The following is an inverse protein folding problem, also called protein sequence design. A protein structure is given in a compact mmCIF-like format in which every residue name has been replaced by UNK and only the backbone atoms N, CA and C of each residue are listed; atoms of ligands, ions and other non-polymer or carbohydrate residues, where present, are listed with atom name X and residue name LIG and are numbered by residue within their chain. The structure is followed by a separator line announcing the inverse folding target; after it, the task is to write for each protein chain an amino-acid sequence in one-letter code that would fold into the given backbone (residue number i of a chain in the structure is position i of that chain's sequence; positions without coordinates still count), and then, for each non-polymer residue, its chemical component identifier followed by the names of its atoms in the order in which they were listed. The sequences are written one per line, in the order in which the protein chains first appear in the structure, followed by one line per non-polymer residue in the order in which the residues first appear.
data_IF_938176982840
#
_entry.id   IF_938176982840
#
_cell.length_a   1.000
_cell.length_b   1.000
_cell.length_c   1.000
_cell.angle_alpha   90.00
_cell.angle_beta   90.00
_cell.angle_gamma   90.00
#
_symmetry.space_group_name_H-M   'P 1'
#
loop_
_entity.id
_entity.type
_entity.pdbx_description
1 polymer ?
#
# COMPACT_ATOMS: atom_id res chain seq x y z
N UNK A 1 31.23 37.08 50.58
CA UNK A 1 31.39 36.46 49.12
C UNK A 1 30.78 36.58 48.05
N UNK A 2 31.02 38.16 47.06
CA UNK A 2 30.34 37.82 46.04
C UNK A 2 29.61 37.00 45.13
N UNK A 3 28.43 36.81 44.45
CA UNK A 3 28.18 35.87 43.89
C UNK A 3 28.98 36.29 42.61
N UNK A 4 29.22 35.13 41.59
CA UNK A 4 29.78 35.13 40.45
C UNK A 4 29.11 35.84 39.48
N UNK A 5 29.56 37.23 38.93
CA UNK A 5 28.36 37.89 38.26
C UNK A 5 28.36 37.21 36.65
N UNK A 6 29.39 36.74 35.91
CA UNK A 6 29.61 35.77 34.61
C UNK A 6 28.83 34.66 34.90
N UNK A 7 29.14 33.85 35.90
CA UNK A 7 28.16 32.81 36.11
C UNK A 7 26.80 32.89 35.97
N UNK A 8 26.20 34.09 36.43
CA UNK A 8 24.81 34.36 36.32
C UNK A 8 24.22 34.70 35.46
N UNK A 9 25.44 35.82 34.27
CA UNK A 9 25.14 35.99 33.28
C UNK A 9 24.93 34.85 32.03
N UNK A 10 25.96 34.34 32.32
CA UNK A 10 25.43 32.87 31.39
C UNK A 10 24.46 31.98 31.50
N UNK A 11 23.97 31.89 32.70
CA UNK A 11 22.60 31.04 32.99
C UNK A 11 21.40 31.86 32.59
N UNK A 12 21.46 33.21 32.46
CA UNK A 12 20.37 33.52 31.96
C UNK A 12 20.26 33.90 30.36
N UNK A 13 21.52 33.54 29.56
CA UNK A 13 21.60 33.39 28.53
C UNK A 13 21.13 31.96 27.99
N UNK A 14 21.46 31.17 29.05
CA UNK A 14 20.75 29.73 28.77
C UNK A 14 19.42 29.23 29.05
N UNK A 15 18.84 30.14 29.81
CA UNK A 15 17.28 30.44 29.91
C UNK A 15 16.89 30.55 28.70
N UNK A 16 17.25 32.16 28.02
CA UNK A 16 16.86 32.57 26.61
C UNK A 16 16.74 31.72 25.75
N UNK A 17 17.88 31.02 25.39
CA UNK A 17 18.84 30.07 24.76
C UNK A 17 16.89 29.05 24.49
N UNK A 18 16.94 28.20 25.88
CA UNK A 18 15.95 27.46 26.26
C UNK A 18 14.48 27.98 25.85
N UNK A 19 14.31 29.12 26.18
CA UNK A 19 12.63 29.88 26.04
C UNK A 19 12.54 30.18 24.66
N UNK A 20 14.01 30.27 23.71
CA UNK A 20 13.47 30.11 22.17
C UNK A 20 13.22 28.79 21.42
N UNK A 21 13.95 27.49 22.04
CA UNK A 21 13.92 26.04 21.76
C UNK A 21 12.51 25.83 22.04
N UNK A 22 11.86 26.10 23.08
CA UNK A 22 10.56 25.85 23.67
C UNK A 22 9.15 26.63 22.73
N UNK A 23 9.28 28.05 22.46
CA UNK A 23 8.91 28.83 21.31
C UNK A 23 8.60 28.03 20.29
N UNK A 24 9.55 27.79 19.90
CA UNK A 24 9.93 26.72 18.22
C UNK A 24 9.07 25.67 18.34
N UNK A 25 9.20 24.64 19.39
CA UNK A 25 8.93 23.87 19.64
C UNK A 25 7.29 23.69 19.15
N UNK A 26 6.79 24.78 20.63
CA UNK A 26 5.00 24.86 20.54
C UNK A 26 4.48 25.11 18.96
N UNK A 27 5.59 26.27 18.32
CA UNK A 27 5.13 26.61 16.68
C UNK A 27 5.52 25.42 15.74
N UNK A 28 5.82 24.55 15.69
CA UNK A 28 6.18 22.95 15.17
C UNK A 28 4.85 22.33 15.75
N UNK A 29 4.73 21.91 17.32
CA UNK A 29 3.46 21.58 17.57
C UNK A 29 2.27 22.11 17.08
N UNK A 30 1.97 23.33 16.87
CA UNK A 30 1.13 23.83 16.29
C UNK A 30 0.26 24.05 14.51
N UNK A 31 1.60 24.20 14.32
CA UNK A 31 1.43 23.32 12.57
C UNK A 31 1.42 22.10 12.35
N UNK A 32 1.84 21.15 13.01
CA UNK A 32 0.94 19.31 12.93
C UNK A 32 -0.56 19.73 12.99
N UNK A 33 -0.91 20.26 14.34
CA UNK A 33 -2.30 20.47 14.98
C UNK A 33 -3.39 20.76 13.52
N UNK A 34 -2.66 21.86 12.58
CA UNK A 34 -3.13 22.46 12.08
C UNK A 34 -3.72 21.68 10.69
N UNK A 35 -2.67 20.97 10.28
CA UNK A 35 -2.56 19.81 9.34
C UNK A 35 -3.01 19.07 9.08
N UNK A 36 -3.07 18.35 10.16
CA UNK A 36 -4.19 17.40 11.01
C UNK A 36 -5.39 17.61 10.19
N UNK A 37 -6.04 18.78 11.30
CA UNK A 37 -7.01 19.35 11.12
C UNK A 37 -7.43 19.28 9.49
N UNK A 38 -6.77 20.01 8.92
CA UNK A 38 -6.99 20.44 7.19
C UNK A 38 -7.57 18.89 6.66
N UNK A 39 -6.30 17.53 6.50
CA UNK A 39 -6.32 16.58 6.70
C UNK A 39 -7.93 15.85 6.89
N UNK A 40 -8.32 16.21 8.37
CA UNK A 40 -9.84 15.67 8.75
C UNK A 40 -10.53 16.08 7.79
N UNK A 41 -10.75 17.45 7.83
CA UNK A 41 -11.82 17.68 6.65
C UNK A 41 -11.43 16.97 5.70
N UNK A 42 -10.75 17.03 5.12
CA UNK A 42 -10.38 16.88 3.55
C UNK A 42 -11.38 15.26 3.65
N UNK A 43 -10.75 14.78 3.82
CA UNK A 43 -11.67 12.97 4.36
C UNK A 43 -13.17 13.15 4.46
N UNK A 44 -13.63 14.21 5.34
CA UNK A 44 -14.97 14.40 5.71
C UNK A 44 -15.44 14.56 4.08
N UNK A 45 -15.05 15.83 3.14
CA UNK A 45 -15.87 16.26 1.86
C UNK A 45 -15.36 14.81 1.20
N UNK A 46 -14.86 14.58 1.04
CA UNK A 46 -14.66 13.23 -0.03
C UNK A 46 -15.65 11.86 0.23
N UNK A 47 -16.06 11.47 1.76
CA UNK A 47 -17.17 10.60 2.28
C UNK A 47 -18.12 11.52 1.74
N UNK A 48 -18.56 12.87 2.17
CA UNK A 48 -19.85 13.32 1.87
C UNK A 48 -20.15 13.27 -0.15
N UNK A 49 -18.44 13.07 -0.77
CA UNK A 49 -18.55 13.24 -2.23
C UNK A 49 -19.31 11.41 -2.44
N UNK A 50 -18.77 10.68 -1.55
CA UNK A 50 -18.95 9.59 -2.08
C UNK A 50 -20.13 9.30 -1.74
N UNK A 51 -20.61 9.56 -0.56
CA UNK A 51 -22.03 9.20 -0.55
C UNK A 51 -23.06 9.73 -1.59
N UNK A 52 -22.80 10.85 -1.87
CA UNK A 52 -23.86 11.85 -2.81
C UNK A 52 -23.96 10.70 -4.46
N UNK A 53 -22.75 10.55 -4.92
CA UNK A 53 -22.48 9.52 -5.81
C UNK A 53 -23.35 8.14 -5.79
N UNK A 54 -23.62 7.62 -4.09
CA UNK A 54 -23.89 6.51 -3.84
C UNK A 54 -25.62 6.78 -4.06
N UNK A 55 -26.14 7.89 -3.66
CA UNK A 55 -27.70 8.46 -3.69
C UNK A 55 -27.98 8.16 -4.84
N UNK A 56 -27.12 8.76 -5.63
CA UNK A 56 -27.27 9.54 -7.31
C UNK A 56 -27.38 7.55 -7.97
N UNK A 57 -26.73 6.95 -7.87
CA UNK A 57 -26.51 5.74 -8.41
C UNK A 57 -27.69 4.84 -7.65
N UNK A 58 -27.94 4.93 -6.52
CA UNK A 58 -29.55 4.54 -5.59
C UNK A 58 -31.08 4.94 -6.82
N UNK A 59 -30.88 6.28 -7.42
CA UNK A 59 -32.24 7.24 -7.39
C UNK A 59 -31.93 6.65 -9.10
N UNK A 60 -30.87 6.25 -9.99
CA UNK A 60 -30.67 5.86 -11.23
C UNK A 60 -31.65 4.49 -10.77
N UNK A 61 -30.84 3.58 -10.22
CA UNK A 61 -30.91 1.69 -10.12
C UNK A 61 -32.91 1.95 -9.89
N UNK A 62 -33.23 2.83 -9.35
CA UNK A 62 -35.23 2.94 -8.68
C UNK A 62 -35.51 3.31 -9.77
N UNK A 63 -35.24 3.77 -10.53
CA UNK A 63 -35.86 4.76 -12.39
C UNK A 63 -35.73 3.15 -13.01
N UNK A 64 -34.51 2.88 -13.27
CA UNK A 64 -34.23 1.25 -14.07
C UNK A 64 -35.54 0.70 -13.87
N UNK A 65 -35.48 0.38 -12.49
CA UNK A 65 -36.70 -0.50 -11.96
C UNK A 65 -38.50 -0.37 -11.91
N UNK A 66 -38.29 0.89 -12.08
CA UNK A 66 -39.38 1.42 -12.03
C UNK A 66 -39.83 1.32 -14.16
N UNK A 67 -39.22 1.82 -14.61
CA UNK A 67 -39.66 1.51 -16.00
C UNK A 67 -39.11 -0.18 -16.63
N UNK A 68 -38.15 -0.69 -16.10
CA UNK A 68 -38.92 -1.95 -16.06
C UNK A 68 -40.19 -2.69 -15.95
N UNK A 69 -40.69 -2.37 -14.47
CA UNK A 69 -41.72 -2.69 -14.14
C UNK A 69 -43.47 -2.39 -15.08
N UNK A 70 -43.11 -0.93 -15.35
CA UNK A 70 -44.28 -0.15 -16.35
C UNK A 70 -43.73 -1.31 -17.98
N UNK A 71 -42.59 -1.52 -18.63
CA UNK A 71 -42.17 -2.33 -19.57
C UNK A 71 -42.96 -3.58 -19.63
N UNK A 72 -42.76 -4.27 -18.14
CA UNK A 72 -43.64 -5.81 -18.06
C UNK A 72 -44.97 -5.41 -17.86
N UNK A 73 -45.79 -4.55 -18.17
CA UNK A 73 -47.41 -4.24 -17.73
C UNK A 73 -47.90 -3.65 -19.39
N UNK A 74 -46.97 -3.65 -20.28
CA UNK A 74 -47.05 -3.04 -22.15
C UNK A 74 -47.60 -1.54 -21.95
N UNK A 75 -47.46 -1.10 -20.46
CA UNK A 75 -47.12 0.65 -20.75
C UNK A 75 -45.96 1.17 -21.49
N UNK A 76 -46.09 2.49 -22.67
CA UNK A 76 -45.20 2.76 -23.06
C UNK A 76 -44.14 3.42 -22.22
N UNK A 77 -42.98 3.35 -22.43
CA UNK A 77 -41.70 4.37 -21.23
C UNK A 77 -41.49 5.40 -22.38
N UNK A 78 -41.43 6.54 -21.76
CA UNK A 78 -40.93 7.37 -22.21
C UNK A 78 -39.08 7.47 -21.93
N UNK A 79 -38.38 6.95 -23.05
CA UNK A 79 -36.92 7.32 -22.73
C UNK A 79 -36.34 9.10 -22.76
N UNK A 80 -36.40 9.65 -21.61
CA UNK A 80 -36.25 10.86 -20.97
C UNK A 80 -34.72 10.92 -21.73
N UNK A 81 -34.17 12.06 -22.15
CA UNK A 81 -32.76 12.67 -22.77
C UNK A 81 -31.89 11.82 -21.38
N UNK A 82 -31.83 11.97 -20.21
CA UNK A 82 -31.09 11.64 -19.11
C UNK A 82 -31.01 10.03 -19.06
N UNK A 83 -31.53 8.85 -19.64
CA UNK A 83 -31.29 7.78 -19.90
C UNK A 83 -30.03 7.20 -20.08
N UNK A 84 -29.23 6.62 -19.27
CA UNK A 84 -27.59 6.49 -19.79
C UNK A 84 -27.36 5.62 -20.36
N UNK A 85 -28.58 5.21 -20.69
CA UNK A 85 -28.67 3.59 -22.44
C UNK A 85 -28.79 4.39 -24.03
N UNK A 86 -28.30 5.83 -23.58
CA UNK A 86 -28.55 6.69 -25.03
C UNK A 86 -27.09 6.32 -25.94
N UNK A 87 -26.16 6.45 -24.66
CA UNK A 87 -24.82 6.57 -25.05
C UNK A 87 -24.06 5.13 -25.86
N UNK A 88 -24.87 3.68 -25.68
CA UNK A 88 -24.64 2.41 -26.53
C UNK A 88 -25.62 1.85 -27.70
N UNK A 89 -26.39 2.67 -28.31
CA UNK A 89 -27.40 2.55 -29.14
C UNK A 89 -27.26 3.48 -30.83
N UNK A 90 -25.91 3.22 -31.11
CA UNK A 90 -25.92 4.30 -32.40
C UNK A 90 -24.87 3.40 -33.62
N UNK A 91 -24.23 2.56 -32.97
CA UNK A 91 -23.04 1.69 -34.04
C UNK A 91 -23.49 0.61 -34.70
N UNK A 92 -24.79 0.11 -34.76
CA UNK A 92 -24.95 -1.03 -35.55
C UNK A 92 -26.09 -1.09 -36.61
N UNK A 93 -25.42 -1.11 -38.17
CA UNK A 93 -25.96 -1.40 -39.29
C UNK A 93 -26.22 -0.07 -40.11
N UNK A 94 -25.33 0.27 -41.04
CA UNK A 94 -24.92 0.28 -42.21
C UNK A 94 -24.01 -0.33 -43.32
N UNK A 95 -24.39 -1.30 -43.54
CA UNK A 95 -23.87 -2.28 -44.62
C UNK A 95 -24.93 -2.09 -45.79
N UNK A 96 -24.87 -1.09 -46.56
CA UNK A 96 -25.62 -1.27 -48.15
C UNK A 96 -24.40 -1.45 -48.87
N UNK A 97 -25.01 -2.61 -49.81
CA UNK A 97 -23.72 -2.98 -50.64
C UNK A 97 -23.77 -1.84 -51.72
N UNK A 98 -22.59 -1.33 -52.14
CA UNK A 98 -22.69 -0.86 -53.93
C UNK A 98 -21.42 -1.82 -54.13
N UNK A 99 -21.34 -2.17 -55.64
CA UNK A 99 -20.38 -2.74 -56.38
C UNK A 99 -19.55 -1.69 -57.50
N UNK A 100 -18.01 -2.03 -57.87
CA UNK A 100 -18.21 -1.24 -58.36
C UNK A 100 -16.84 -0.80 -58.48
N UNK A 101 -15.53 -0.67 -58.21
CA UNK A 101 -14.52 -0.44 -60.23
C UNK A 101 -12.87 -0.50 -59.94
N UNK A 102 -12.67 -1.07 -60.79
CA UNK A 102 -11.61 -1.47 -60.93
C UNK A 102 -9.62 -0.43 -60.99
N UNK A 103 -8.93 -0.77 -59.96
CA UNK A 103 -7.96 0.00 -61.06
C UNK A 103 -6.43 -0.53 -60.16
N UNK A 104 -5.66 -1.58 -60.31
CA UNK A 104 -4.08 -1.57 -61.16
C UNK A 104 -3.45 -0.70 -60.47
N UNK A 105 -2.10 -1.46 -60.28
CA UNK A 105 -1.05 -1.42 -60.21
C UNK A 105 0.09 -0.75 -58.54
N UNK A 106 0.51 -1.40 -58.13
CA UNK A 106 2.45 -1.11 -57.99
C UNK A 106 2.62 -1.81 -57.07
N UNK A 107 3.78 -2.15 -57.11
CA UNK A 107 5.02 -3.00 -57.30
C UNK A 107 5.60 -2.97 -55.66
N UNK A 108 6.46 -3.61 -54.92
CA UNK A 108 7.44 -3.93 -54.23
C UNK A 108 7.43 -5.23 -53.03
N UNK A 109 8.47 -6.35 -53.25
CA UNK A 109 9.77 -6.52 -53.37
C UNK A 109 10.36 -7.13 -51.48
N UNK A 110 11.18 -7.77 -51.92
CA UNK A 110 11.58 -8.11 -50.55
C UNK A 110 10.90 -9.12 -49.21
N UNK A 111 11.66 -9.98 -48.67
CA UNK A 111 12.81 -10.73 -48.98
C UNK A 111 12.73 -11.57 -47.88
N UNK A 112 13.20 -13.11 -47.65
CA UNK A 112 13.46 -13.92 -46.75
C UNK A 112 14.14 -13.47 -46.27
N UNK A 113 13.45 -13.51 -44.63
CA UNK A 113 14.21 -14.56 -43.32
C UNK A 113 13.38 -14.99 -42.00
N UNK A 114 13.40 -16.21 -41.94
CA UNK A 114 12.33 -16.95 -40.95
C UNK A 114 13.32 -17.64 -40.49
N UNK A 115 14.54 -17.74 -39.28
CA UNK A 115 15.35 -18.35 -38.54
C UNK A 115 14.59 -18.91 -37.29
N UNK A 116 15.10 -20.40 -37.58
CA UNK A 116 14.60 -21.60 -36.38
C UNK A 116 14.66 -20.98 -35.12
N UNK A 117 14.84 -21.43 -34.22
CA UNK A 117 15.55 -21.76 -32.65
C UNK A 117 15.08 -20.74 -31.70
N UNK A 118 14.50 -21.23 -30.41
CA UNK A 118 15.03 -22.27 -29.30
C UNK A 118 13.93 -22.02 -28.33
N UNK A 119 13.27 -23.93 -28.32
CA UNK A 119 13.66 -23.75 -26.56
C UNK A 119 13.39 -22.77 -25.53
N UNK A 120 13.00 -22.70 -24.52
CA UNK A 120 12.67 -24.19 -23.47
C UNK A 120 11.67 -23.51 -22.35
N UNK A 121 11.01 -24.82 -22.03
CA UNK A 121 11.00 -25.06 -20.56
C UNK A 121 10.29 -24.27 -19.67
N UNK A 122 8.68 -24.11 -19.25
CA UNK A 122 7.72 -24.01 -18.15
C UNK A 122 6.67 -24.29 -18.76
N UNK A 123 6.68 -24.66 -17.25
CA UNK A 123 5.25 -25.51 -16.35
C UNK A 123 5.09 -26.89 -15.78
N UNK A 124 5.97 -26.44 -14.11
CA UNK A 124 5.70 -27.09 -13.15
C UNK A 124 4.95 -25.94 -12.15
N UNK A 125 3.25 -26.56 -12.14
CA UNK A 125 2.50 -25.82 -11.56
C UNK A 125 2.19 -26.98 -10.29
N UNK A 126 2.86 -26.88 -9.05
CA UNK A 126 2.62 -27.39 -8.06
C UNK A 126 1.70 -26.68 -7.35
N UNK A 127 0.13 -26.80 -7.47
CA UNK A 127 -0.78 -25.98 -6.19
C UNK A 127 -0.65 -27.11 -5.14
N UNK A 128 -0.14 -26.98 -3.79
CA UNK A 128 -0.15 -27.84 -2.99
C UNK A 128 -0.64 -26.68 -1.89
N UNK A 129 -1.73 -26.70 -1.18
CA UNK A 129 -3.45 -26.15 -0.29
C UNK A 129 -2.50 -26.41 0.56
N UNK A 130 -2.14 -25.33 1.52
CA UNK A 130 -2.31 -25.13 3.13
C UNK A 130 -3.53 -24.03 3.60
N UNK A 131 -4.53 -25.00 3.91
CA UNK A 131 -5.69 -24.93 4.47
C UNK A 131 -5.35 -24.63 5.92
N UNK A 132 -5.54 -23.36 6.45
CA UNK A 132 -5.04 -22.74 7.37
C UNK A 132 -6.65 -22.78 8.13
N UNK A 133 -6.48 -23.97 8.99
CA UNK A 133 -7.56 -24.04 10.48
C UNK A 133 -7.65 -23.26 11.36
N UNK A 134 -8.59 -22.56 11.42
CA UNK A 134 -9.30 -21.25 12.03
C UNK A 134 -10.15 -21.79 13.25
N UNK A 135 -9.65 -23.26 13.74
CA UNK A 135 -10.86 -23.39 14.63
C UNK A 135 -10.47 -22.51 16.19
N UNK A 136 -11.37 -21.27 16.10
CA UNK A 136 -11.47 -20.50 17.63
C UNK A 136 -12.58 -19.88 17.72
N UNK A 137 -13.87 -20.52 18.19
CA UNK A 137 -15.35 -20.06 19.04
C UNK A 137 -16.27 -18.97 18.37
N UNK A 138 -16.92 -19.68 17.52
CA UNK A 138 -18.11 -19.08 18.11
C UNK A 138 -19.01 -18.14 19.12
N UNK A 139 -18.46 -16.99 18.84
CA UNK A 139 -20.28 -16.17 19.07
C UNK A 139 -20.08 -14.89 18.62
N UNK A 140 -20.76 -14.14 17.68
CA UNK A 140 -21.63 -12.63 17.92
C UNK A 140 -20.29 -11.57 17.63
N UNK A 141 -20.11 -11.49 16.07
CA UNK A 141 -19.45 -10.45 15.98
C UNK A 141 -19.41 -10.12 13.72
N UNK A 142 -20.36 -10.67 13.42
CA UNK A 142 -19.91 -10.59 11.93
C UNK A 142 -19.80 -9.40 11.29
N UNK A 143 -19.99 -8.23 11.67
CA UNK A 143 -19.32 -6.95 11.15
C UNK A 143 -18.37 -6.21 11.67
N UNK A 144 -17.64 -6.76 12.44
CA UNK A 144 -15.77 -6.29 12.09
C UNK A 144 -14.83 -7.05 11.43
N UNK A 145 -15.22 -8.24 10.73
CA UNK A 145 -14.06 -9.17 10.19
C UNK A 145 -13.58 -8.82 8.76
N UNK A 146 -14.11 -7.41 8.12
CA UNK A 146 -13.89 -6.97 6.65
C UNK A 146 -12.86 -5.82 6.85
N UNK A 147 -12.63 -5.44 7.89
CA UNK A 147 -11.50 -4.41 8.40
C UNK A 147 -10.08 -4.92 8.80
N UNK A 148 -10.18 -5.60 9.20
CA UNK A 148 -9.63 -6.66 9.56
C UNK A 148 -8.43 -7.19 8.37
N UNK A 149 -9.20 -7.73 7.77
CA UNK A 149 -8.34 -8.07 5.90
C UNK A 149 -7.72 -7.16 5.34
N UNK A 150 -8.41 -5.69 4.99
CA UNK A 150 -7.57 -4.88 4.32
C UNK A 150 -6.30 -4.16 5.31
N UNK A 151 -6.66 -4.32 6.56
CA UNK A 151 -5.67 -3.50 7.44
C UNK A 151 -4.05 -4.67 7.21
N UNK A 152 -4.15 -5.86 6.74
CA UNK A 152 -3.61 -6.96 6.68
C UNK A 152 -2.59 -6.60 5.37
N UNK A 153 -3.22 -6.40 4.08
CA UNK A 153 -3.01 -6.10 3.10
C UNK A 153 -2.64 -4.96 2.88
N UNK A 154 -2.95 -3.64 3.32
CA UNK A 154 -2.14 -2.22 3.63
C UNK A 154 -0.26 -2.64 4.13
N UNK A 155 -0.53 -2.92 5.19
CA UNK A 155 0.81 -3.55 5.54
C UNK A 155 1.65 -4.69 4.62
N UNK A 156 1.14 -5.35 3.80
CA UNK A 156 1.81 -5.69 2.85
C UNK A 156 2.41 -5.01 1.76
N UNK A 157 1.72 -4.86 1.17
CA UNK A 157 1.69 -3.12 0.13
C UNK A 157 3.04 -2.24 0.22
N UNK A 158 3.89 -2.16 1.77
CA UNK A 158 5.17 -1.61 2.24
C UNK A 158 6.38 -2.60 2.15
N UNK A 159 5.92 -3.82 1.75
CA UNK A 159 7.15 -4.60 1.70
C UNK A 159 7.81 -5.28 0.69
N UNK A 160 9.23 -4.94 0.45
CA UNK A 160 9.85 -4.85 -0.60
C UNK A 160 9.65 -6.56 -1.07
N UNK A 161 9.36 -6.91 -2.49
CA UNK A 161 9.49 -8.35 -3.21
C UNK A 161 10.29 -9.28 -3.09
N UNK A 162 11.75 -8.06 -3.48
CA UNK A 162 13.04 -9.56 -3.32
C UNK A 162 14.02 -9.42 -1.79
N UNK A 163 13.34 -8.61 -0.93
CA UNK A 163 14.05 -8.33 0.53
C UNK A 163 12.89 -7.85 1.26
N UNK A 164 12.50 -9.18 1.81
CA UNK A 164 11.37 -9.22 2.79
C UNK A 164 11.45 -8.43 4.17
N UNK A 165 12.72 -7.75 4.37
CA UNK A 165 13.50 -7.32 5.78
C UNK A 165 13.56 -5.64 5.58
N UNK A 166 13.17 -5.44 4.12
CA UNK A 166 12.98 -3.70 3.94
C UNK A 166 11.88 -3.44 3.37
N UNK A 167 11.56 -2.55 4.63
CA UNK A 167 9.79 -2.36 4.37
C UNK A 167 9.74 -0.41 3.52
N UNK A 168 8.65 -0.05 2.90
CA UNK A 168 8.56 1.49 2.77
C UNK A 168 7.58 2.19 3.98
N UNK A 169 8.06 2.70 4.65
CA UNK A 169 7.44 3.31 6.19
C UNK A 169 8.00 4.95 5.85
N UNK A 170 6.43 5.81 5.28
CA UNK A 170 6.95 7.64 5.53
C UNK A 170 7.19 7.55 4.19
N UNK A 171 7.00 6.75 3.49
CA UNK A 171 7.92 7.00 1.81
C UNK A 171 9.14 6.77 1.63
N UNK A 172 9.77 6.45 2.57
CA UNK A 172 11.16 5.71 2.77
C UNK A 172 11.40 4.53 3.06
N UNK A 173 12.21 3.90 2.08
CA UNK A 173 12.98 2.71 2.42
C UNK A 173 13.94 2.32 3.49
N UNK A 174 13.67 1.71 4.44
CA UNK A 174 13.82 1.20 5.48
C UNK A 174 14.11 -0.17 5.82
N UNK A 175 15.39 -0.76 6.13
CA UNK A 175 15.79 -2.16 6.74
C UNK A 175 15.33 -2.13 8.04
N UNK A 176 14.84 -3.02 8.51
CA UNK A 176 14.16 -3.44 9.60
C UNK A 176 14.54 -4.92 10.45
N UNK A 177 15.48 -4.07 11.57
CA UNK A 177 15.67 -5.47 12.56
C UNK A 177 15.22 -5.60 13.51
N UNK A 178 15.15 -6.53 15.10
CA UNK A 178 14.90 -6.33 16.17
C UNK A 178 15.78 -5.66 16.64
N UNK A 179 15.28 -4.28 17.82
CA UNK A 179 15.46 -3.65 18.47
C UNK A 179 16.56 -4.40 19.38
N UNK A 180 16.07 -5.04 20.10
CA UNK A 180 16.62 -5.75 21.44
C UNK A 180 17.98 -6.88 20.71
N UNK A 181 18.01 -7.77 19.94
CA UNK A 181 18.94 -8.89 19.38
C UNK A 181 19.26 -8.28 17.95
N UNK A 182 19.03 -7.74 17.25
CA UNK A 182 19.63 -7.33 16.32
C UNK A 182 19.06 -8.56 14.88
N UNK A 183 18.08 -9.40 15.13
CA UNK A 183 18.03 -10.07 14.27
C UNK A 183 16.88 -9.66 13.26
N UNK A 184 17.10 -10.27 12.39
CA UNK A 184 15.84 -10.16 10.83
C UNK A 184 15.61 -11.03 10.44
N UNK A 185 15.77 -13.03 10.95
CA UNK A 185 15.42 -13.61 10.63
C UNK A 185 15.44 -14.94 11.74
N UNK A 186 13.61 -15.70 11.68
CA UNK A 186 13.94 -16.85 12.40
C UNK A 186 14.76 -18.28 11.87
N UNK A 187 14.34 -19.33 12.06
CA UNK A 187 15.15 -20.14 11.75
C UNK A 187 14.91 -20.28 10.08
N UNK A 188 13.51 -20.23 9.61
CA UNK A 188 12.48 -20.47 8.84
C UNK A 188 12.83 -19.64 7.36
N UNK A 189 13.26 -18.45 7.82
CA UNK A 189 13.83 -17.55 6.52
C UNK A 189 13.68 -16.08 7.41
N UNK A 190 13.97 -15.31 6.61
CA UNK A 190 13.85 -13.89 6.97
C UNK A 190 11.51 -13.47 7.77
N UNK A 191 11.74 -12.11 8.49
CA UNK A 191 10.32 -11.57 8.75
C UNK A 191 10.06 -11.11 7.34
N UNK A 192 8.62 -11.32 6.79
CA UNK A 192 8.55 -10.66 6.18
C UNK A 192 7.86 -9.72 6.13
N UNK A 193 7.42 -9.06 7.15
CA UNK A 193 6.21 -8.16 7.90
C UNK A 193 6.75 -7.80 9.10
N UNK A 194 5.96 -6.56 9.85
CA UNK A 194 6.75 -5.82 11.29
C UNK A 194 5.81 -6.75 11.93
N UNK A 195 4.63 -7.84 11.77
CA UNK A 195 3.76 -8.27 12.52
C UNK A 195 5.26 -9.66 12.85
N UNK A 196 6.18 -10.21 12.06
CA UNK A 196 6.87 -11.13 12.09
C UNK A 196 8.01 -10.79 13.04
N UNK A 197 8.33 -9.27 13.28
CA UNK A 197 9.04 -8.75 14.01
C UNK A 197 8.66 -8.58 15.89
N UNK A 198 7.45 -7.92 15.58
CA UNK A 198 6.51 -8.18 17.04
C UNK A 198 6.50 -9.30 17.77
N UNK A 199 6.38 -10.27 16.79
CA UNK A 199 6.04 -12.04 17.29
C UNK A 199 7.66 -11.98 17.82
N UNK A 200 8.21 -12.20 17.40
CA UNK A 200 9.53 -12.39 17.82
C UNK A 200 9.76 -11.53 18.95
N UNK A 201 9.72 -10.25 18.98
CA UNK A 201 9.69 -9.67 20.45
C UNK A 201 9.23 -9.92 21.45
N UNK A 202 7.76 -10.03 21.44
CA UNK A 202 6.92 -10.32 22.46
C UNK A 202 7.33 -12.24 23.00
N UNK A 203 7.96 -13.03 22.07
CA UNK A 203 8.56 -13.76 22.47
C UNK A 203 9.33 -14.14 23.47
N UNK A 204 10.46 -13.34 22.48
CA UNK A 204 11.91 -13.30 23.30
C UNK A 204 12.40 -12.25 24.12
N UNK A 205 11.86 -10.94 24.32
CA UNK A 205 11.99 -9.91 24.74
C UNK A 205 10.55 -9.42 25.44
N UNK A 206 9.97 -10.32 26.45
CA UNK A 206 9.07 -9.95 26.89
C UNK A 206 8.78 -8.94 28.14
N UNK A 207 10.12 -8.52 29.05
CA UNK A 207 10.25 -7.40 29.61
C UNK A 207 10.58 -6.90 29.25
N UNK A 208 10.29 -5.81 28.14
CA UNK A 208 10.73 -5.15 27.17
C UNK A 208 9.45 -4.67 26.33
N UNK A 209 8.67 -3.47 26.72
CA UNK A 209 7.48 -2.65 25.99
C UNK A 209 7.63 -1.58 25.53
N UNK A 210 7.51 -1.89 24.27
CA UNK A 210 7.14 -0.62 23.00
C UNK A 210 6.07 -0.24 22.54
N UNK A 211 6.17 1.14 22.45
CA UNK A 211 4.59 1.55 21.67
C UNK A 211 5.35 1.48 20.28
N UNK A 212 4.09 1.57 19.29
CA UNK A 212 4.60 1.63 17.99
C UNK A 212 5.16 0.37 17.18
N UNK A 213 6.16 1.14 16.59
CA UNK A 213 7.27 0.30 15.73
C UNK A 213 9.24 0.43 16.64
N UNK A 214 8.55 0.84 17.88
CA UNK A 214 9.75 0.92 19.06
C UNK A 214 10.56 -0.71 19.11
N UNK A 215 10.07 -1.89 19.29
CA UNK A 215 10.60 -3.02 18.70
C UNK A 215 11.43 -3.42 17.91
N UNK A 216 11.99 -2.96 16.67
CA UNK A 216 12.45 -2.51 15.59
C UNK A 216 13.62 -1.50 15.43
N UNK A 217 14.82 -2.05 15.39
CA UNK A 217 15.98 -0.69 14.82
C UNK A 217 15.49 -0.20 13.31
N UNK A 218 15.41 0.50 12.59
CA UNK A 218 15.61 0.97 11.21
C UNK A 218 16.35 1.79 10.82
N UNK A 219 16.91 1.42 9.99
CA UNK A 219 18.07 1.44 8.94
C UNK A 219 17.58 1.91 7.66
N UNK A 220 17.85 3.77 7.38
CA UNK A 220 17.18 4.36 6.06
C UNK A 220 18.23 3.56 5.06
N UNK A 221 17.59 3.35 3.89
CA UNK A 221 18.32 2.54 2.61
C UNK A 221 18.33 3.77 1.70
N UNK A 222 19.89 3.80 1.15
CA UNK A 222 20.27 4.74 -0.08
C UNK A 222 19.39 4.90 -0.95
N UNK A 223 19.46 5.97 -1.76
CA UNK A 223 18.49 6.00 -2.95
C UNK A 223 19.21 5.09 -4.12
N UNK A 224 20.46 5.05 -4.08
CA UNK A 224 21.02 4.03 -5.11
C UNK A 224 20.79 2.44 -4.78
N UNK A 225 21.10 2.24 -3.51
CA UNK A 225 20.52 1.00 -2.80
C UNK A 225 19.01 0.78 -3.27
N UNK A 226 18.31 1.32 -3.01
CA UNK A 226 16.88 1.01 -3.62
C UNK A 226 17.23 1.26 -5.00
N UNK A 227 17.59 1.19 -5.83
CA UNK A 227 17.64 1.11 -7.63
C UNK A 227 18.04 0.07 -8.01
N UNK A 228 19.56 -0.57 -7.18
CA UNK A 228 19.51 -1.79 -7.34
C UNK A 228 18.89 -2.54 -7.11
N UNK A 229 18.26 -2.54 -5.57
CA UNK A 229 16.91 -3.48 -5.32
C UNK A 229 15.88 -3.66 -6.02
N UNK A 230 15.17 -2.50 -6.93
CA UNK A 230 14.37 -2.48 -8.03
C UNK A 230 14.47 -3.47 -8.89
N UNK A 231 16.17 -3.28 -9.67
CA UNK A 231 16.62 -3.84 -10.52
C UNK A 231 16.67 -5.50 -10.24
N UNK A 232 16.65 -6.14 -8.83
CA UNK A 232 17.07 -7.19 -8.08
C UNK A 232 18.63 -7.59 -7.85
N UNK A 233 19.37 -6.30 -7.78
CA UNK A 233 21.05 -6.68 -7.32
C UNK A 233 20.45 -6.28 -6.03
N UNK A 234 22.00 -6.95 -5.06
CA UNK A 234 22.16 -6.66 -4.01
C UNK A 234 22.47 -5.00 -3.58
N UNK A 235 22.10 -4.62 -2.44
CA UNK A 235 22.70 -3.26 -1.89
C UNK A 235 23.83 -3.05 -2.13
N UNK A 236 24.69 -1.85 -2.55
CA UNK A 236 25.81 -2.25 -2.59
C UNK A 236 26.71 -1.67 -1.39
N UNK A 237 26.17 -0.42 -0.55
CA UNK A 237 26.86 0.09 -0.09
C UNK A 237 26.44 -0.59 1.58
N UNK A 238 25.44 -1.24 1.76
CA UNK A 238 25.45 -2.36 3.18
C UNK A 238 24.70 -3.69 2.50
N UNK A 239 25.02 -4.67 2.36
CA UNK A 239 24.52 -5.99 2.21
C UNK A 239 23.16 -6.27 3.20
N UNK A 240 21.71 -6.84 3.07
CA UNK A 240 21.05 -7.38 3.71
C UNK A 240 21.49 -8.71 4.04
N UNK A 241 21.90 -8.81 5.39
CA UNK A 241 22.22 -10.35 5.57
C UNK A 241 21.41 -11.18 6.59
N UNK A 242 21.33 -12.05 6.32
CA UNK A 242 20.67 -13.17 7.19
C UNK A 242 21.17 -13.13 8.85
N UNK A 243 20.18 -12.77 9.51
CA UNK A 243 21.14 -12.39 11.28
C UNK A 243 20.28 -13.40 11.94
N UNK A 244 20.45 -14.59 12.73
CA UNK A 244 19.56 -15.45 12.88
C UNK A 244 20.30 -15.56 14.34
N UNK A 245 19.57 -16.02 15.58
CA UNK A 245 19.91 -15.93 16.79
C UNK A 245 21.17 -17.72 16.80
N UNK A 246 21.73 -17.18 17.58
CA UNK A 246 22.95 -18.34 18.04
C UNK A 246 21.95 -19.12 18.86
N UNK A 247 22.62 -20.88 17.79
CA UNK A 247 21.75 -22.29 18.28
C UNK A 247 22.33 -22.21 19.60
N UNK A 248 21.53 -22.35 20.54
CA UNK A 248 21.81 -22.47 21.93
C UNK A 248 22.14 -24.08 21.75
N UNK A 249 23.74 -24.50 21.56
CA UNK A 249 24.15 -25.79 21.69
C UNK A 249 23.66 -26.17 23.43
N UNK A 250 22.74 -27.28 23.52
CA UNK A 250 22.43 -27.83 24.64
C UNK A 250 23.10 -27.76 25.50
N UNK A 251 23.08 -27.97 26.81
CA UNK A 251 24.26 -28.30 28.44
C UNK A 251 23.35 -29.30 28.70
#
# INVERSE_FOLDING_TARGET
MAPNWEEFSANVHKLEIFERILQEQDRMLRIGIEEDYIACRLMEQEAEAKKLKREDVGTKLANIEKKKAALMRGESVNVDEDDPLLGLETKRRSTSRVNDDETRDESASQHDDATQSEKEASVFSNPDDEEFDASCSENDGARRKHARRDSHMAVLQNVHEKFPTVLLIDDVWVEVTCAECGINASRRGFFKAISGFRYHHNRKHPDVTYEGFGFCKRRVVSEADVQNMKSGREPDEVPIVRKVAPRRIGH
#
